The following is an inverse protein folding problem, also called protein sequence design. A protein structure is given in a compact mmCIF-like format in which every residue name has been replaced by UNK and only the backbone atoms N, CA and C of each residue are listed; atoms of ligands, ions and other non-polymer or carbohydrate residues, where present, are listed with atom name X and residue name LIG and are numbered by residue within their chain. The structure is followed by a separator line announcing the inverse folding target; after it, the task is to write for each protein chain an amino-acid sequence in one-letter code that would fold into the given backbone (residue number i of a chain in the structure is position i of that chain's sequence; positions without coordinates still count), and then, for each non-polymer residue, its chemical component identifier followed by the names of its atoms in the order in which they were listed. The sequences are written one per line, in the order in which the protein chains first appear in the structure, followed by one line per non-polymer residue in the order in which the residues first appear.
data_IF_318856192530
#
_entry.id   IF_318856192530
#
_cell.length_a   1.000
_cell.length_b   1.000
_cell.length_c   1.000
_cell.angle_alpha   90.00
_cell.angle_beta   90.00
_cell.angle_gamma   90.00
#
_symmetry.space_group_name_H-M   'P 1'
#
loop_
_entity.id
_entity.type
_entity.pdbx_description
1 polymer ?
#
# COMPACT_ATOMS: atom_id res chain seq x y z
N UNK A 1 -11.28 32.70 -6.57
CA UNK A 1 -11.90 31.46 -7.04
C UNK A 1 -11.03 30.04 -7.32
N UNK A 2 -10.86 30.65 -8.03
CA UNK A 2 -9.80 28.98 -9.11
C UNK A 2 -8.31 28.46 -8.39
N UNK A 3 -7.97 29.54 -7.18
CA UNK A 3 -6.70 29.57 -6.42
C UNK A 3 -6.88 28.12 -5.42
N UNK A 4 -8.30 28.29 -4.86
CA UNK A 4 -8.45 27.18 -4.03
C UNK A 4 -9.00 25.78 -4.18
N UNK A 5 -9.24 26.05 -5.48
CA UNK A 5 -9.88 24.69 -6.64
C UNK A 5 -8.39 24.14 -6.29
N UNK A 6 -7.21 25.10 -7.08
CA UNK A 6 -6.21 24.14 -7.37
C UNK A 6 -5.42 23.64 -6.40
N UNK A 7 -5.61 24.50 -4.89
CA UNK A 7 -4.44 23.71 -4.31
C UNK A 7 -5.57 21.93 -3.89
N UNK A 8 -6.95 21.96 -4.07
CA UNK A 8 -7.60 20.77 -3.35
C UNK A 8 -7.60 20.02 -4.12
N UNK A 9 -6.95 20.17 -5.73
CA UNK A 9 -6.64 19.22 -6.90
C UNK A 9 -5.41 18.75 -6.54
N UNK A 10 -4.26 19.63 -6.27
CA UNK A 10 -3.13 19.45 -5.84
C UNK A 10 -2.87 18.30 -4.72
N UNK A 11 -3.78 18.78 -4.37
CA UNK A 11 -3.57 17.58 -2.41
C UNK A 11 -3.92 16.40 -2.60
N UNK A 12 -5.27 16.34 -3.99
CA UNK A 12 -5.71 15.07 -4.63
C UNK A 12 -5.16 14.37 -4.92
N UNK A 13 -4.35 14.77 -6.43
CA UNK A 13 -3.61 14.28 -7.22
C UNK A 13 -2.48 13.55 -6.23
N UNK A 14 -1.74 14.18 -5.19
CA UNK A 14 -0.57 13.58 -3.99
C UNK A 14 -1.44 12.92 -3.72
N UNK A 15 -2.34 12.72 -2.96
CA UNK A 15 -2.73 11.95 -2.25
C UNK A 15 -3.47 10.51 -3.28
N UNK A 16 -4.08 10.67 -4.74
CA UNK A 16 -3.86 9.37 -5.14
C UNK A 16 -2.77 8.84 -5.73
N UNK A 17 -1.69 10.00 -5.91
CA UNK A 17 -0.22 9.01 -5.98
C UNK A 17 0.26 8.28 -4.71
N UNK A 18 0.07 9.11 -4.03
CA UNK A 18 0.63 7.88 -2.41
C UNK A 18 -0.01 7.05 -2.12
N UNK A 19 -1.67 7.04 -2.62
CA UNK A 19 -2.86 5.70 -2.14
C UNK A 19 -2.30 4.73 -3.36
N UNK A 20 -1.87 5.14 -4.92
CA UNK A 20 -1.32 4.07 -6.02
C UNK A 20 -0.12 3.55 -5.50
N UNK A 21 1.00 4.49 -4.45
CA UNK A 21 2.28 3.61 -4.62
C UNK A 21 2.64 2.84 -3.57
N UNK A 22 1.00 3.06 -2.63
CA UNK A 22 1.12 2.11 -1.38
C UNK A 22 -0.08 0.46 -1.82
N UNK A 23 -0.30 0.86 -3.15
CA UNK A 23 -0.92 -0.44 -3.84
C UNK A 23 0.09 -0.84 -4.59
N UNK A 24 -0.38 -2.48 -4.39
CA UNK A 24 0.93 -3.45 -5.21
C UNK A 24 0.98 -2.93 -6.24
N UNK A 25 2.69 -3.43 -6.79
CA UNK A 25 2.80 -3.03 -8.21
C UNK A 25 2.05 -3.48 -9.43
N UNK A 26 1.46 -4.29 -9.23
CA UNK A 26 0.52 -4.47 -10.64
C UNK A 26 -0.02 -2.70 -10.80
N UNK A 27 -0.42 -2.35 -9.92
CA UNK A 27 -1.01 -0.99 -10.26
C UNK A 27 0.54 0.16 -11.04
N UNK A 28 1.44 -0.31 -10.93
CA UNK A 28 2.79 0.98 -11.58
C UNK A 28 2.24 0.82 -12.62
N UNK A 29 2.19 0.02 -13.77
CA UNK A 29 1.90 -0.11 -15.03
C UNK A 29 1.03 1.18 -15.50
N UNK A 30 0.00 1.46 -14.46
CA UNK A 30 -0.45 2.58 -15.11
C UNK A 30 -0.45 4.07 -14.66
N UNK A 31 0.53 3.89 -13.89
CA UNK A 31 0.66 5.57 -13.23
C UNK A 31 1.25 6.36 -13.89
N UNK A 32 1.94 5.93 -15.12
CA UNK A 32 1.87 7.03 -16.37
C UNK A 32 0.43 7.50 -16.84
N UNK A 33 -0.49 6.73 -16.78
CA UNK A 33 -1.72 7.20 -17.46
C UNK A 33 -2.19 8.28 -16.64
N UNK A 34 -2.13 7.71 -15.37
CA UNK A 34 -2.55 8.40 -14.22
C UNK A 34 -1.81 9.76 -13.99
N UNK A 35 -0.55 9.85 -13.94
CA UNK A 35 -0.17 11.15 -14.00
C UNK A 35 0.11 12.15 -14.83
N UNK A 36 0.56 11.80 -16.19
CA UNK A 36 -0.08 12.81 -17.33
C UNK A 36 -0.88 13.46 -17.49
N UNK A 37 -2.35 12.61 -17.52
CA UNK A 37 -3.61 13.57 -17.43
C UNK A 37 -3.55 14.21 -16.72
N UNK A 38 -3.38 14.52 -15.31
CA UNK A 38 -3.74 15.77 -14.18
C UNK A 38 -2.49 16.78 -14.83
N UNK A 39 -1.19 16.25 -14.75
CA UNK A 39 -0.06 17.47 -15.33
C UNK A 39 -0.74 18.11 -16.67
N UNK A 40 -1.21 17.82 -17.77
CA UNK A 40 -1.93 17.77 -18.35
C UNK A 40 -2.92 19.03 -18.47
N UNK A 41 -3.42 18.38 -17.78
CA UNK A 41 -5.14 18.84 -16.97
C UNK A 41 -4.50 20.88 -15.84
N UNK A 42 -2.95 20.62 -15.72
CA UNK A 42 -2.79 21.68 -14.86
C UNK A 42 -2.38 22.75 -15.43
N UNK A 43 -1.43 22.07 -16.62
CA UNK A 43 -0.84 23.33 -17.53
C UNK A 43 -2.43 24.15 -18.05
N UNK A 44 -2.95 23.25 -18.07
CA UNK A 44 -4.42 23.94 -19.16
C UNK A 44 -5.21 25.28 -18.33
N UNK A 45 -5.79 24.92 -16.79
CA UNK A 45 -6.46 25.37 -16.65
C UNK A 45 -6.42 26.23 -15.76
N UNK A 46 -4.96 26.67 -15.11
CA UNK A 46 -4.62 26.96 -14.00
C UNK A 46 -3.47 27.97 -13.60
N UNK A 47 -2.65 28.49 -15.53
CA UNK A 47 -1.85 28.70 -15.48
C UNK A 47 -1.15 30.22 -15.29
N UNK A 48 -0.75 31.20 -14.97
CA UNK A 48 -0.42 32.52 -14.93
C UNK A 48 -0.24 33.00 -16.36
N UNK A 49 -0.36 33.78 -17.05
CA UNK A 49 -0.10 34.17 -18.19
C UNK A 49 1.43 33.89 -19.17
N UNK A 50 2.38 33.95 -18.09
CA UNK A 50 3.55 33.95 -18.61
C UNK A 50 4.29 32.16 -18.69
N UNK A 51 5.27 32.07 -19.57
CA UNK A 51 5.44 30.52 -19.74
C UNK A 51 6.16 29.72 -18.94
N UNK A 52 7.25 30.76 -18.02
CA UNK A 52 7.90 30.21 -17.24
C UNK A 52 7.20 29.97 -15.45
N UNK A 53 6.10 30.86 -15.75
CA UNK A 53 5.41 30.54 -14.05
C UNK A 53 5.20 28.94 -14.76
N UNK A 54 4.08 28.68 -15.95
CA UNK A 54 3.77 27.10 -16.14
C UNK A 54 5.04 26.16 -16.12
N UNK A 55 5.83 26.31 -16.62
CA UNK A 55 6.91 25.19 -16.41
C UNK A 55 7.40 25.10 -14.86
N UNK A 56 7.70 26.45 -14.30
CA UNK A 56 7.91 26.49 -12.72
C UNK A 56 6.88 25.50 -12.21
N UNK A 57 5.42 25.69 -12.33
CA UNK A 57 4.37 24.82 -11.26
C UNK A 57 4.28 23.64 -12.08
N UNK A 58 4.55 23.22 -13.31
CA UNK A 58 4.60 21.86 -13.75
C UNK A 58 5.80 21.18 -13.06
N UNK A 59 7.40 21.48 -12.63
CA UNK A 59 7.99 21.13 -12.12
C UNK A 59 7.77 20.36 -10.68
N UNK A 60 7.11 21.54 -10.01
CA UNK A 60 6.71 21.79 -8.61
C UNK A 60 5.52 20.28 -8.84
N UNK A 61 4.65 20.69 -9.44
CA UNK A 61 3.41 19.55 -9.72
C UNK A 61 4.44 17.97 -9.86
N UNK A 62 5.05 17.36 -10.48
CA UNK A 62 5.60 16.17 -11.00
C UNK A 62 6.69 15.94 -10.25
N UNK A 63 7.47 17.40 -9.36
CA UNK A 63 8.40 16.38 -8.04
C UNK A 63 7.49 15.88 -7.00
N UNK A 64 6.26 16.76 -6.70
CA UNK A 64 6.02 16.60 -5.65
C UNK A 64 4.59 15.33 -5.49
N UNK A 65 4.43 15.31 -6.85
CA UNK A 65 3.55 14.20 -6.85
C UNK A 65 4.36 12.30 -6.90
N UNK A 66 5.59 12.68 -7.67
CA UNK A 66 6.22 11.28 -8.20
C UNK A 66 6.73 11.16 -6.54
N UNK A 67 7.09 12.07 -5.59
CA UNK A 67 7.86 12.31 -4.48
C UNK A 67 6.45 11.47 -3.59
N UNK A 68 5.19 11.92 -3.61
CA UNK A 68 4.38 11.49 -2.77
C UNK A 68 4.22 9.72 -3.34
N UNK A 69 4.35 9.50 -4.62
CA UNK A 69 4.25 8.33 -4.62
C UNK A 69 5.65 7.12 -4.21
N UNK A 70 6.77 7.80 -4.54
CA UNK A 70 7.80 7.27 -3.77
C UNK A 70 7.60 6.70 -2.35
N UNK A 71 7.01 7.66 -1.44
CA UNK A 71 6.40 7.69 -0.12
C UNK A 71 5.52 6.64 0.09
N UNK A 72 4.46 6.86 -0.86
CA UNK A 72 3.53 5.28 -0.98
C UNK A 72 4.17 3.73 -0.88
N UNK A 73 5.07 3.75 -1.88
CA UNK A 73 6.10 2.66 -2.19
C UNK A 73 6.63 2.04 -1.09
N UNK A 74 7.44 3.30 -0.21
CA UNK A 74 8.15 3.22 1.22
C UNK A 74 7.04 2.80 2.08
N UNK A 75 5.99 2.93 2.25
CA UNK A 75 5.09 2.96 3.42
C UNK A 75 4.56 1.29 2.70
N UNK A 76 4.39 0.71 1.77
CA UNK A 76 4.40 -0.55 1.15
C UNK A 76 5.79 -1.11 1.63
N UNK A 77 6.87 -0.86 1.81
CA UNK A 77 8.01 -1.77 1.79
C UNK A 77 7.94 -1.94 3.30
N UNK A 78 7.50 -0.98 4.27
CA UNK A 78 7.77 -0.98 5.34
C UNK A 78 6.63 -2.13 6.21
N UNK A 79 5.47 -1.92 5.46
CA UNK A 79 4.75 -3.21 5.95
C UNK A 79 4.82 -4.50 5.20
N UNK A 80 5.71 -4.81 4.38
CA UNK A 80 6.27 -5.76 3.66
C UNK A 80 7.30 -6.74 5.13
N UNK A 81 8.47 -5.49 4.80
CA UNK A 81 9.37 -6.16 5.99
C UNK A 81 9.07 -6.35 7.37
N UNK A 82 7.95 -5.50 7.94
CA UNK A 82 7.25 -5.77 8.96
C UNK A 82 6.68 -7.53 8.98
N UNK A 83 6.02 -7.71 7.91
CA UNK A 83 5.36 -9.03 7.44
C UNK A 83 6.51 -10.29 7.94
N UNK A 84 7.76 -9.91 6.88
CA UNK A 84 9.15 -10.77 6.84
C UNK A 84 9.09 -10.96 8.55
N UNK A 85 9.27 -9.72 8.79
CA UNK A 85 10.11 -10.40 10.69
C UNK A 85 9.27 -10.26 11.65
N UNK A 86 7.41 -10.37 11.67
CA UNK A 86 6.72 -10.37 12.32
C UNK A 86 5.61 -11.98 11.79
N UNK A 87 5.95 -12.37 10.87
CA UNK A 87 5.21 -13.88 10.32
C UNK A 87 5.66 -14.34 11.24
N UNK A 88 6.59 -15.15 11.69
CA UNK A 88 6.74 -16.64 12.67
C UNK A 88 6.31 -15.87 14.16
N UNK A 89 6.18 -14.96 14.84
CA UNK A 89 5.01 -14.58 16.08
C UNK A 89 3.63 -14.45 15.58
N UNK A 90 3.34 -14.42 14.06
CA UNK A 90 1.98 -14.19 14.08
C UNK A 90 1.10 -15.71 13.54
N UNK A 91 2.18 -16.49 13.57
CA UNK A 91 1.88 -17.72 13.81
C UNK A 91 1.77 -18.65 14.66
N UNK A 92 2.44 -18.33 15.42
CA UNK A 92 2.50 -18.91 17.28
C UNK A 92 1.49 -17.65 17.71
N UNK A 93 1.30 -16.30 17.46
CA UNK A 93 -0.17 -15.83 18.15
C UNK A 93 -1.39 -16.82 17.97
N UNK A 94 -1.62 -17.53 16.21
CA UNK A 94 -2.62 -18.57 15.63
C UNK A 94 -2.92 -19.33 16.64
N UNK A 95 -1.56 -20.53 16.91
CA UNK A 95 -1.28 -21.20 17.40
C UNK A 95 -1.41 -21.43 19.29
N UNK A 96 -1.55 -20.01 19.42
CA UNK A 96 -1.54 -20.05 21.11
C UNK A 96 -3.66 -19.20 21.12
N UNK A 97 -4.07 -19.29 19.97
CA UNK A 97 -5.72 -18.96 19.80
C UNK A 97 -6.12 -19.89 19.76
N UNK A 98 -5.61 -20.95 18.98
CA UNK A 98 -6.29 -22.41 18.47
C UNK A 98 -6.47 -22.76 19.85
N UNK A 99 -5.34 -22.93 20.93
CA UNK A 99 -5.33 -24.09 22.18
C UNK A 99 -6.29 -23.16 22.93
N UNK A 100 -6.62 -22.03 23.37
CA UNK A 100 -7.67 -21.25 24.18
C UNK A 100 -8.71 -21.16 23.60
N UNK A 101 -9.31 -21.29 22.27
CA UNK A 101 -10.47 -21.66 21.57
C UNK A 101 -10.98 -22.81 20.96
N UNK A 102 -9.95 -23.80 20.96
CA UNK A 102 -10.34 -24.98 20.03
C UNK A 102 -10.43 -24.47 18.47
N UNK A 103 -10.29 -23.59 18.20
CA UNK A 103 -10.90 -23.23 16.66
C UNK A 103 -9.99 -22.13 16.21
N UNK A 104 -9.29 -21.96 14.95
CA UNK A 104 -8.98 -20.70 14.32
C UNK A 104 -9.87 -19.46 14.18
N UNK A 105 -9.19 -18.10 14.84
CA UNK A 105 -9.78 -17.48 14.29
C UNK A 105 -10.47 -17.19 12.80
N UNK A 106 -11.71 -15.98 12.85
CA UNK A 106 -12.73 -16.04 11.26
C UNK A 106 -11.69 -15.11 10.43
N UNK A 107 -11.16 -13.65 11.49
CA UNK A 107 -10.40 -13.05 11.05
C UNK A 107 -9.15 -12.86 11.96
N UNK A 108 -7.96 -11.90 12.02
CA UNK A 108 -6.81 -11.67 12.25
C UNK A 108 -7.10 -10.69 13.39
N UNK A 109 -8.16 -10.18 13.18
CA UNK A 109 -8.83 -8.84 13.99
C UNK A 109 -9.11 -9.35 15.37
N UNK A 110 -9.58 -10.85 15.52
CA UNK A 110 -9.58 -11.45 17.09
C UNK A 110 -8.80 -11.79 17.80
N UNK A 111 -7.46 -11.91 16.96
CA UNK A 111 -6.48 -11.75 17.69
C UNK A 111 -6.33 -10.46 19.09
N UNK A 112 -5.62 -10.81 19.90
CA UNK A 112 -5.73 -9.68 21.11
C UNK A 112 -4.28 -9.01 20.49
N UNK A 113 -4.54 -7.57 20.02
CA UNK A 113 -2.90 -6.93 19.69
C UNK A 113 -2.39 -7.10 18.35
N UNK A 114 -3.50 -7.13 17.54
CA UNK A 114 -2.99 -7.75 15.59
C UNK A 114 -2.90 -6.23 15.59
N UNK A 115 -1.60 -6.45 15.15
CA UNK A 115 -1.20 -4.53 14.88
C UNK A 115 0.17 -4.82 13.69
N UNK A 116 0.27 -5.75 12.79
CA UNK A 116 1.27 -6.12 12.02
C UNK A 116 0.82 -5.51 10.31
N UNK A 117 1.48 -5.71 9.92
CA UNK A 117 2.23 -5.53 8.39
C UNK A 117 1.13 -4.75 7.67
N UNK A 118 0.20 -3.08 8.82
CA UNK A 118 0.24 -2.26 8.47
C UNK A 118 0.53 -1.54 7.24
N UNK A 119 -0.20 -1.07 6.46
CA UNK A 119 -0.48 0.24 5.34
C UNK A 119 -1.46 1.53 6.13
N UNK A 120 -0.42 2.36 5.42
CA UNK A 120 -1.27 3.90 6.00
C UNK A 120 -2.72 4.11 5.37
N UNK A 121 -3.49 4.09 4.14
CA UNK A 121 -3.88 3.92 3.42
C UNK A 121 -4.83 2.68 3.00
N UNK A 122 -4.11 1.41 2.78
CA UNK A 122 -4.71 0.41 2.70
C UNK A 122 -4.96 -0.82 3.65
N UNK A 123 -5.56 -1.67 3.85
CA UNK A 123 -5.55 -2.84 4.62
C UNK A 123 -4.08 -3.44 4.65
N UNK A 124 -4.20 -4.14 5.20
CA UNK A 124 -2.90 -5.03 5.75
C UNK A 124 -2.54 -6.09 4.29
N UNK A 125 -1.41 -5.80 4.41
CA UNK A 125 -0.48 -6.98 2.91
C UNK A 125 -0.65 -8.31 3.24
N UNK A 126 -1.21 -9.04 4.82
CA UNK A 126 -1.17 -10.25 4.89
C UNK A 126 -2.70 -10.88 4.88
N UNK A 127 -2.69 -11.62 3.62
CA UNK A 127 -4.08 -12.30 3.70
C UNK A 127 -3.71 -13.60 4.27
N UNK A 128 -5.41 -13.63 5.16
CA UNK A 128 -5.53 -15.05 5.99
C UNK A 128 -6.60 -15.63 5.13
N UNK A 129 -6.55 -17.08 5.31
CA UNK A 129 -7.64 -17.88 5.21
C UNK A 129 -7.67 -18.90 6.49
N UNK A 130 -8.55 -19.39 6.75
CA UNK A 130 -9.08 -20.66 7.30
C UNK A 130 -9.50 -21.97 6.35
N UNK A 131 -8.70 -22.96 6.65
CA UNK A 131 -8.80 -23.94 5.21
C UNK A 131 -9.29 -25.29 6.15
N UNK A 132 -9.91 -26.34 5.52
CA UNK A 132 -10.31 -27.72 6.26
C UNK A 132 -9.35 -28.17 7.10
N UNK A 133 -7.80 -28.05 6.66
CA UNK A 133 -7.09 -28.40 7.75
C UNK A 133 -6.25 -27.32 8.78
N UNK A 134 -6.93 -26.13 8.45
CA UNK A 134 -6.01 -25.41 9.65
C UNK A 134 -6.07 -23.97 9.37
N UNK A 135 -4.78 -23.49 8.84
CA UNK A 135 -4.95 -21.61 8.26
C UNK A 135 -3.91 -22.09 7.39
N UNK A 136 -3.94 -20.76 6.51
CA UNK A 136 -3.11 -20.29 5.40
C UNK A 136 -3.19 -18.92 5.83
N UNK A 137 -1.61 -18.37 5.73
CA UNK A 137 -1.09 -16.60 6.17
C UNK A 137 -0.54 -16.96 4.52
N UNK A 138 -0.37 -15.51 4.20
CA UNK A 138 0.46 -15.57 2.75
C UNK A 138 0.51 -13.63 2.66
N UNK A 139 1.40 -13.23 2.14
CA UNK A 139 1.67 -11.85 1.75
C UNK A 139 2.93 -11.85 0.65
N UNK A 140 2.84 -11.23 -0.10
CA UNK A 140 3.88 -10.60 -1.77
C UNK A 140 4.06 -9.27 -1.98
N UNK A 141 5.61 -9.43 -2.60
CA UNK A 141 5.64 -7.66 -3.42
C UNK A 141 5.86 -7.74 -4.55
N UNK A 142 4.74 -8.63 -5.22
CA UNK A 142 4.82 -8.48 -6.50
C UNK A 142 5.43 -9.78 -7.13
N UNK A 143 6.85 -10.42 -6.54
CA UNK A 143 8.55 -11.01 -7.25
C UNK A 143 7.92 -12.18 -6.37
N UNK A 144 8.02 -12.33 -5.03
CA UNK A 144 7.78 -13.61 -4.21
C UNK A 144 6.64 -13.20 -3.33
N UNK A 145 6.24 -14.57 -3.44
CA UNK A 145 4.96 -15.02 -3.11
C UNK A 145 5.60 -15.81 -1.29
N UNK A 146 5.24 -15.09 0.09
CA UNK A 146 5.87 -15.55 1.44
C UNK A 146 4.18 -16.65 1.59
N UNK A 147 4.30 -17.55 1.91
CA UNK A 147 3.16 -18.56 2.73
C UNK A 147 3.57 -19.33 3.13
N UNK A 148 3.12 -19.62 4.20
CA UNK A 148 2.77 -20.35 5.72
C UNK A 148 1.81 -20.67 5.60
N UNK A 149 1.58 -22.11 6.30
CA UNK A 149 0.51 -23.27 6.98
C UNK A 149 0.52 -23.13 8.50
N UNK A 150 -0.32 -23.82 8.93
CA UNK A 150 -0.34 -24.55 10.55
C UNK A 150 1.25 -25.36 10.76
N UNK A 151 1.36 -26.00 9.63
CA UNK A 151 2.60 -27.35 9.84
C UNK A 151 3.80 -26.79 9.18
N UNK A 152 3.52 -26.04 8.36
CA UNK A 152 5.16 -25.07 7.23
C UNK A 152 5.13 -23.62 7.48
N UNK A 153 6.10 -23.31 8.05
CA UNK A 153 7.02 -22.04 8.13
C UNK A 153 6.61 -21.48 7.03
N UNK A 154 7.21 -20.15 6.92
CA UNK A 154 7.43 -19.13 6.15
C UNK A 154 8.19 -19.43 5.06
N UNK A 155 7.65 -20.04 3.75
CA UNK A 155 8.64 -20.36 2.56
C UNK A 155 8.80 -19.36 1.84
N UNK A 156 9.75 -18.55 0.83
CA UNK A 156 9.56 -17.47 -0.16
C UNK A 156 9.31 -18.46 -1.81
N UNK A 157 8.43 -18.28 -1.86
CA UNK A 157 8.36 -19.18 -3.79
C UNK A 157 8.30 -17.54 -4.60
N UNK A 158 9.62 -17.61 -5.98
CA UNK A 158 9.45 -17.30 -6.67
C UNK A 158 8.61 -17.40 -7.78
#
# INVERSE_FOLDING_TARGET
MKWRIFIGLFVLFCGLAFWAGEADEKLFGNFLLFSIIPAVFFTLFSAPTNLWGKVILGCVFVSSYSYSFYLGTKSYMRAYNECVTQGEVIREQLTTFYQQNLQYPEHLSQINGFNACKRVMHPTILMYQTTALGYQISFDDGHLLHRATESQPFEAHK
#
